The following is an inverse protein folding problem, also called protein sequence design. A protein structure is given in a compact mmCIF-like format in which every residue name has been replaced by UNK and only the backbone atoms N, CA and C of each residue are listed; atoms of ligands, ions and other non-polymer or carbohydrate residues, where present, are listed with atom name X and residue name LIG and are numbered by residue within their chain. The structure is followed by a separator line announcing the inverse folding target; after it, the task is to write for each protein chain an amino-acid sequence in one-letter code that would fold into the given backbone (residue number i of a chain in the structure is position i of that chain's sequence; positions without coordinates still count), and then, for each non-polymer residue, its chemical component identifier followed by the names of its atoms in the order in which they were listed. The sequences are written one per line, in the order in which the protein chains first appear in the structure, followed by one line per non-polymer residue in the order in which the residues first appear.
data_IF_613778182406
#
_entry.id   IF_613778182406
#
_cell.length_a   1.000
_cell.length_b   1.000
_cell.length_c   1.000
_cell.angle_alpha   90.00
_cell.angle_beta   90.00
_cell.angle_gamma   90.00
#
_symmetry.space_group_name_H-M   'P 1'
#
loop_
_entity.id
_entity.type
_entity.pdbx_description
1 polymer ?
#
# COMPACT_ATOMS: atom_id res chain seq x y z
N UNK A 1 23.92 5.15 5.95
CA UNK A 1 24.81 5.82 7.30
C UNK A 1 23.77 5.07 8.35
N UNK A 2 24.62 4.32 9.15
CA UNK A 2 24.15 3.58 10.53
C UNK A 2 24.16 4.76 11.75
N UNK A 3 22.97 4.42 12.18
CA UNK A 3 22.49 5.81 12.88
C UNK A 3 23.94 5.99 13.94
N UNK A 4 23.97 7.25 14.39
CA UNK A 4 24.96 7.61 15.64
C UNK A 4 24.43 7.28 16.88
N UNK A 5 25.21 5.94 17.48
CA UNK A 5 24.48 5.01 18.96
C UNK A 5 24.16 3.78 19.35
N UNK A 6 24.14 3.32 18.22
CA UNK A 6 24.46 1.66 17.72
C UNK A 6 25.46 1.26 17.91
N UNK A 7 26.87 0.82 19.04
CA UNK A 7 27.71 -0.22 18.57
C UNK A 7 27.17 -1.58 18.48
N UNK A 8 26.62 -1.89 16.97
CA UNK A 8 26.32 -3.14 16.86
C UNK A 8 27.78 -4.14 15.92
N UNK A 9 28.09 -4.74 16.49
CA UNK A 9 29.20 -5.29 16.25
C UNK A 9 28.80 -6.92 15.96
N UNK A 10 28.58 -7.12 14.60
CA UNK A 10 27.80 -8.51 13.69
C UNK A 10 29.03 -10.19 14.26
N UNK A 11 27.84 -11.02 15.06
CA UNK A 11 28.82 -11.91 15.18
C UNK A 11 29.07 -12.66 14.11
N UNK A 12 29.70 -13.85 13.88
CA UNK A 12 29.87 -14.81 12.82
C UNK A 12 28.42 -15.36 13.06
N UNK A 13 27.49 -15.66 13.56
CA UNK A 13 25.98 -15.93 13.62
C UNK A 13 25.09 -15.23 12.93
N UNK A 14 25.13 -13.89 12.88
CA UNK A 14 24.76 -12.96 13.02
C UNK A 14 24.70 -13.11 11.02
N UNK A 15 26.23 -12.37 10.50
CA UNK A 15 26.56 -12.49 9.19
C UNK A 15 26.29 -14.10 8.23
N UNK A 16 26.65 -15.05 9.22
CA UNK A 16 25.70 -16.59 8.26
C UNK A 16 24.52 -16.78 8.66
N UNK A 17 23.80 -16.40 9.39
CA UNK A 17 22.21 -16.12 9.31
C UNK A 17 21.74 -15.26 8.29
N UNK A 18 22.05 -14.15 8.00
CA UNK A 18 21.61 -13.13 6.92
C UNK A 18 22.21 -13.51 5.76
N UNK A 19 23.10 -14.05 5.20
CA UNK A 19 23.62 -14.43 4.04
C UNK A 19 22.73 -15.90 3.54
N UNK A 20 22.33 -16.81 4.61
CA UNK A 20 21.98 -18.13 4.37
C UNK A 20 20.58 -17.85 4.14
N UNK A 21 19.79 -16.96 4.71
CA UNK A 21 18.12 -16.42 4.66
C UNK A 21 18.33 -15.08 3.40
N UNK A 22 19.44 -15.25 2.52
CA UNK A 22 19.50 -13.84 1.50
C UNK A 22 19.87 -14.66 0.05
N UNK A 23 19.11 -16.07 0.17
CA UNK A 23 19.56 -16.61 -1.23
C UNK A 23 19.28 -15.89 -2.69
N UNK A 24 18.45 -15.25 -2.58
CA UNK A 24 17.82 -14.51 -4.21
C UNK A 24 18.75 -13.62 -4.43
N UNK A 25 19.97 -13.09 -3.44
CA UNK A 25 20.56 -11.61 -3.54
C UNK A 25 21.87 -12.02 -3.99
N UNK A 26 22.85 -12.75 -2.35
CA UNK A 26 23.56 -13.21 -2.36
C UNK A 26 24.08 -14.27 -3.04
N UNK A 27 24.32 -14.28 -4.47
CA UNK A 27 24.92 -15.06 -5.52
C UNK A 27 26.18 -15.95 -4.68
N UNK A 28 26.62 -16.86 -5.69
CA UNK A 28 27.66 -17.56 -5.58
C UNK A 28 29.26 -17.00 -5.86
N UNK A 29 28.51 -16.31 -6.74
CA UNK A 29 29.52 -15.13 -7.52
C UNK A 29 30.37 -13.97 -6.56
N UNK A 30 29.16 -13.34 -6.41
CA UNK A 30 29.45 -12.30 -5.16
C UNK A 30 30.08 -13.10 -3.92
N UNK A 31 30.14 -14.62 -3.66
CA UNK A 31 30.71 -14.65 -2.47
C UNK A 31 31.88 -15.02 -2.66
N UNK A 32 32.18 -15.56 -3.84
CA UNK A 32 33.28 -15.81 -4.34
C UNK A 32 34.29 -14.94 -4.59
N UNK A 33 33.72 -13.33 -5.53
CA UNK A 33 34.17 -12.34 -5.33
C UNK A 33 34.67 -11.66 -4.49
N UNK A 34 33.48 -11.77 -3.28
CA UNK A 34 34.26 -11.22 -1.74
C UNK A 34 35.44 -11.89 -1.14
N UNK A 35 35.07 -12.87 -0.90
CA UNK A 35 36.08 -13.90 -0.59
C UNK A 35 37.96 -13.87 -1.09
N UNK A 36 37.75 -14.04 -2.80
CA UNK A 36 38.90 -13.69 -3.40
C UNK A 36 39.11 -12.28 -3.58
N UNK A 37 38.51 -11.49 -3.43
CA UNK A 37 38.91 -9.53 -3.27
C UNK A 37 39.72 -9.53 -2.30
N UNK A 38 39.88 -10.86 -0.93
CA UNK A 38 40.22 -10.07 0.50
C UNK A 38 41.29 -11.54 0.41
N UNK A 39 42.09 -12.23 -0.63
CA UNK A 39 42.65 -12.94 -0.72
C UNK A 39 42.88 -14.18 -0.16
N UNK A 40 41.47 -14.29 0.30
CA UNK A 40 41.09 -15.85 0.37
C UNK A 40 40.93 -17.19 -1.11
N UNK A 41 41.88 -18.04 -0.71
CA UNK A 41 41.80 -19.13 -1.32
C UNK A 41 41.03 -20.15 -1.41
N UNK A 42 40.09 -20.35 -2.47
CA UNK A 42 38.62 -21.30 -2.35
C UNK A 42 38.69 -22.16 -3.51
N UNK A 43 38.77 -23.71 -3.43
CA UNK A 43 38.18 -24.48 -4.48
C UNK A 43 37.27 -24.25 -5.27
N UNK A 44 37.61 -24.09 -6.61
CA UNK A 44 36.65 -24.10 -7.46
C UNK A 44 34.98 -24.35 -7.51
N UNK A 45 35.05 -25.87 -6.88
CA UNK A 45 33.74 -26.53 -6.51
C UNK A 45 33.18 -26.30 -5.37
N UNK A 46 33.58 -25.37 -4.62
CA UNK A 46 33.21 -25.08 -3.36
C UNK A 46 31.44 -24.65 -3.22
N UNK A 47 30.81 -25.34 -2.52
CA UNK A 47 29.18 -24.98 -2.37
C UNK A 47 28.90 -23.70 -1.96
N UNK A 48 27.71 -23.17 -2.27
CA UNK A 48 27.32 -22.01 -1.79
C UNK A 48 27.53 -22.12 0.13
N UNK A 49 26.85 -23.11 0.13
CA UNK A 49 26.77 -22.95 2.12
C UNK A 49 28.40 -23.00 2.63
N UNK A 50 29.32 -23.88 2.58
CA UNK A 50 31.13 -23.65 2.42
C UNK A 50 31.50 -22.40 2.26
N UNK A 51 31.24 -21.43 1.06
CA UNK A 51 31.74 -20.19 1.00
C UNK A 51 30.72 -19.13 2.22
N UNK A 52 29.35 -19.22 2.68
CA UNK A 52 28.81 -18.48 3.82
C UNK A 52 30.01 -18.88 5.06
N UNK A 53 29.93 -20.20 5.52
CA UNK A 53 30.85 -20.59 6.34
C UNK A 53 32.15 -19.66 6.85
N UNK A 54 33.20 -20.14 5.64
CA UNK A 54 34.57 -19.12 5.60
C UNK A 54 33.99 -17.75 5.61
N UNK A 55 33.44 -17.03 4.72
CA UNK A 55 33.14 -15.88 4.74
C UNK A 55 32.85 -15.42 6.10
N UNK A 56 31.64 -16.10 6.98
CA UNK A 56 31.11 -15.39 8.08
C UNK A 56 32.16 -15.86 9.45
N UNK A 57 33.23 -16.64 9.09
CA UNK A 57 34.22 -17.20 10.24
C UNK A 57 35.64 -16.08 10.17
N UNK A 58 35.57 -14.84 9.31
CA UNK A 58 36.62 -14.04 9.07
C UNK A 58 36.30 -13.13 9.89
N UNK A 59 37.36 -11.84 10.16
CA UNK A 59 37.42 -10.57 10.68
C UNK A 59 36.78 -9.85 10.08
N UNK A 60 35.85 -9.14 9.94
CA UNK A 60 35.24 -7.96 8.93
C UNK A 60 35.58 -6.89 9.58
N UNK A 61 36.23 -6.03 8.32
CA UNK A 61 36.41 -4.40 8.72
C UNK A 61 34.76 -3.78 8.16
N UNK A 62 34.90 -2.37 8.68
CA UNK A 62 33.94 -1.94 8.00
C UNK A 62 33.56 -1.89 7.08
N UNK A 63 34.40 -1.74 6.07
CA UNK A 63 34.18 -1.72 4.50
C UNK A 63 33.46 -3.33 4.31
N UNK A 64 34.00 -4.15 4.61
CA UNK A 64 33.34 -5.36 4.31
C UNK A 64 31.74 -5.89 4.83
N UNK A 65 31.71 -4.99 5.87
CA UNK A 65 30.06 -5.05 6.27
C UNK A 65 29.32 -3.57 5.58
N UNK A 66 29.75 -2.84 5.08
CA UNK A 66 28.98 -1.86 4.02
C UNK A 66 28.83 -2.30 2.83
N UNK A 67 30.01 -3.47 2.00
CA UNK A 67 29.32 -4.26 0.90
C UNK A 67 28.84 -5.30 1.41
N UNK A 68 28.61 -6.29 2.10
CA UNK A 68 27.79 -6.98 2.80
C UNK A 68 26.23 -6.79 3.11
N UNK A 69 26.45 -5.60 3.67
CA UNK A 69 25.44 -4.21 3.78
C UNK A 69 24.53 -4.28 2.77
N UNK A 70 25.11 -3.76 1.76
CA UNK A 70 24.54 -2.91 0.71
C UNK A 70 23.71 -4.64 -0.06
N UNK A 71 24.36 -5.34 -0.52
CA UNK A 71 24.33 -6.57 -0.82
C UNK A 71 22.91 -7.15 -0.40
N UNK A 72 22.79 -6.68 0.93
CA UNK A 72 21.49 -7.33 1.74
C UNK A 72 20.30 -6.72 1.54
N UNK A 73 20.67 -5.50 1.26
CA UNK A 73 19.31 -4.20 1.34
C UNK A 73 18.26 -4.50 0.41
N UNK A 74 16.98 -4.66 1.22
CA UNK A 74 15.80 -4.15 0.25
C UNK A 74 15.47 -3.05 -0.23
N UNK A 75 15.51 -3.03 -1.43
CA UNK A 75 14.80 -2.39 -1.98
C UNK A 75 13.10 -2.30 -2.01
N UNK A 76 12.85 -1.29 -0.76
CA UNK A 76 11.31 -1.84 -1.09
C UNK A 76 10.21 -1.26 -1.88
N UNK A 77 9.54 -2.67 -1.87
CA UNK A 77 8.41 -2.27 -2.69
C UNK A 77 7.73 -0.95 -2.20
N UNK A 78 7.15 0.05 -3.19
CA UNK A 78 6.27 0.73 -3.65
C UNK A 78 5.32 0.48 -2.78
N UNK A 79 4.51 1.15 -1.80
CA UNK A 79 3.65 1.12 -1.23
C UNK A 79 2.62 2.33 -1.52
N UNK A 80 1.50 1.65 -0.99
CA UNK A 80 0.45 1.92 -1.73
C UNK A 80 0.29 3.79 -1.48
N UNK A 81 -0.62 4.16 -2.06
CA UNK A 81 -0.65 5.62 -1.89
C UNK A 81 -2.26 5.72 -1.12
N UNK A 82 -2.87 6.82 -0.52
CA UNK A 82 -3.98 7.05 -0.34
C UNK A 82 -3.71 9.03 -0.07
N UNK A 83 -5.14 9.38 0.25
CA UNK A 83 -5.42 11.10 0.26
C UNK A 83 -6.21 11.52 1.30
N UNK A 84 -6.28 12.65 1.95
CA UNK A 84 -7.70 12.96 2.44
C UNK A 84 -7.63 14.46 2.00
N UNK A 85 -8.41 15.05 1.99
CA UNK A 85 -8.96 16.22 2.07
C UNK A 85 -9.27 17.12 3.12
N UNK A 86 -8.50 18.20 3.30
CA UNK A 86 -8.76 19.30 4.18
C UNK A 86 -9.27 20.57 4.15
N UNK A 87 -10.64 20.30 4.77
CA UNK A 87 -11.58 21.60 4.60
C UNK A 87 -11.28 23.34 4.93
N UNK A 88 -9.69 23.40 4.73
CA UNK A 88 -9.26 24.57 4.79
C UNK A 88 -8.27 24.44 3.91
N UNK A 89 -7.21 25.91 3.33
CA UNK A 89 -6.19 26.07 3.02
C UNK A 89 -5.30 26.55 3.88
N UNK A 90 -3.66 25.60 3.81
CA UNK A 90 -2.65 25.40 4.85
C UNK A 90 -2.17 26.34 3.93
N UNK A 91 -1.68 27.48 4.69
CA UNK A 91 0.04 28.35 4.04
C UNK A 91 1.09 27.40 4.63
N UNK A 92 2.33 27.77 3.82
CA UNK A 92 3.26 27.11 4.49
C UNK A 92 3.80 27.76 5.36
N UNK A 93 3.78 28.84 5.82
CA UNK A 93 4.42 29.59 7.61
C UNK A 93 3.20 28.57 8.41
N UNK A 94 2.40 28.05 8.25
CA UNK A 94 1.39 27.72 9.35
C UNK A 94 1.91 25.72 9.17
N UNK A 95 2.17 25.27 8.16
CA UNK A 95 2.41 23.97 7.74
C UNK A 95 4.25 24.07 8.36
N UNK A 96 5.05 24.92 8.53
CA UNK A 96 6.53 25.09 8.95
C UNK A 96 5.84 24.86 10.79
N UNK A 97 5.14 25.72 11.13
CA UNK A 97 4.93 25.63 12.51
C UNK A 97 4.10 23.98 12.97
N UNK A 98 3.61 23.35 12.02
CA UNK A 98 3.00 22.30 12.58
C UNK A 98 4.10 21.52 12.66
N UNK A 99 5.01 21.33 11.75
CA UNK A 99 6.23 20.26 10.92
C UNK A 99 6.61 20.35 12.34
N UNK A 100 7.80 22.23 12.78
CA UNK A 100 8.40 21.92 14.02
C UNK A 100 7.66 21.63 15.46
N UNK A 101 6.37 21.60 15.53
CA UNK A 101 5.70 20.87 16.75
C UNK A 101 5.74 19.71 16.77
N UNK A 102 5.69 18.56 15.71
CA UNK A 102 5.86 17.18 15.41
C UNK A 102 7.41 16.70 15.55
N UNK A 103 8.37 17.36 15.25
CA UNK A 103 9.70 17.24 14.97
C UNK A 103 10.47 17.21 16.65
N UNK A 104 9.40 18.04 17.68
CA UNK A 104 9.74 18.42 18.85
C UNK A 104 9.18 17.46 19.85
N UNK A 105 7.88 17.07 19.33
CA UNK A 105 7.16 15.88 20.26
C UNK A 105 8.10 14.55 20.11
N UNK A 106 8.58 14.50 18.43
CA UNK A 106 9.19 13.28 18.21
C UNK A 106 10.61 13.13 17.85
N UNK A 107 11.54 13.62 19.05
CA UNK A 107 12.75 14.13 18.90
C UNK A 107 13.44 12.55 19.00
N UNK A 108 12.65 11.97 19.68
CA UNK A 108 13.43 10.23 20.78
C UNK A 108 13.29 9.08 19.77
N UNK A 109 12.42 8.97 18.80
CA UNK A 109 12.02 8.37 17.43
C UNK A 109 13.25 7.99 16.53
N UNK A 110 14.56 9.07 16.52
CA UNK A 110 15.33 9.12 15.79
C UNK A 110 14.60 9.36 13.97
N UNK A 111 13.82 10.28 14.25
CA UNK A 111 12.88 10.77 12.99
C UNK A 111 13.55 11.68 12.26
N UNK A 112 13.71 11.90 10.94
CA UNK A 112 14.00 13.31 10.40
C UNK A 112 12.77 13.90 9.37
N UNK A 113 11.73 14.08 9.73
CA UNK A 113 11.00 15.04 9.06
C UNK A 113 11.29 16.39 8.65
N UNK A 114 10.80 16.58 7.16
CA UNK A 114 11.48 17.37 6.34
C UNK A 114 10.70 18.34 5.55
N UNK A 115 10.51 19.53 5.84
CA UNK A 115 9.19 20.46 4.95
C UNK A 115 9.95 21.08 3.66
N UNK A 116 9.83 20.84 2.12
CA UNK A 116 10.52 21.34 1.55
C UNK A 116 9.61 21.58 0.67
N UNK A 117 9.89 22.98 -0.47
CA UNK A 117 9.01 23.31 -1.44
C UNK A 117 9.93 23.29 -2.49
N UNK A 118 9.05 22.61 -3.55
CA UNK A 118 10.03 22.34 -5.06
C UNK A 118 9.83 23.70 -5.84
N UNK A 119 10.67 23.40 -6.96
CA UNK A 119 10.67 24.76 -7.62
C UNK A 119 9.13 24.59 -8.52
N UNK A 120 8.48 23.62 -8.47
CA UNK A 120 7.27 24.25 -9.06
C UNK A 120 5.97 24.88 -8.06
N UNK A 121 6.61 25.24 -6.60
CA UNK A 121 5.87 25.48 -5.87
C UNK A 121 4.99 24.29 -5.08
N UNK A 122 5.15 22.97 -5.66
CA UNK A 122 4.23 22.13 -4.63
C UNK A 122 5.10 21.34 -3.39
N UNK A 123 4.68 22.04 -2.20
CA UNK A 123 5.51 21.87 -0.50
C UNK A 123 4.85 20.18 -0.80
N UNK A 124 6.35 19.44 -0.24
CA UNK A 124 6.35 18.06 0.49
C UNK A 124 6.93 18.36 1.76
N UNK A 125 6.98 17.21 2.80
CA UNK A 125 7.29 16.43 3.75
C UNK A 125 7.69 15.14 3.53
N UNK A 126 9.40 15.20 3.60
CA UNK A 126 9.82 14.33 3.89
C UNK A 126 10.13 13.81 5.12
N UNK A 127 9.77 12.31 5.17
CA UNK A 127 9.74 11.59 6.04
C UNK A 127 11.03 10.55 6.01
N UNK A 128 12.12 10.07 7.05
CA UNK A 128 12.66 9.45 7.04
C UNK A 128 12.81 8.51 8.58
N UNK A 129 12.60 7.50 8.57
CA UNK A 129 12.96 6.41 9.61
C UNK A 129 13.08 5.30 9.56
N UNK A 130 13.14 4.35 10.88
CA UNK A 130 13.68 3.13 10.78
C UNK A 130 12.55 2.46 11.25
N UNK A 131 12.14 1.32 10.38
CA UNK A 131 11.57 0.28 10.90
C UNK A 131 12.20 -0.78 11.25
N UNK A 132 11.39 -1.70 12.39
CA UNK A 132 12.32 -3.52 12.72
C UNK A 132 11.10 -4.20 12.53
N UNK A 133 11.82 -5.20 11.54
CA UNK A 133 11.31 -6.40 10.99
C UNK A 133 11.76 -7.67 11.81
N UNK A 134 11.07 -8.04 12.98
CA UNK A 134 11.21 -8.79 13.98
C UNK A 134 11.52 -10.29 13.04
N UNK A 135 10.78 -10.33 12.04
CA UNK A 135 10.99 -11.30 11.40
C UNK A 135 11.84 -11.89 10.59
N UNK A 136 13.15 -10.67 10.28
CA UNK A 136 14.15 -10.74 9.78
C UNK A 136 15.49 -11.08 10.65
N UNK A 137 16.42 -11.36 10.32
CA UNK A 137 18.03 -11.64 11.14
C UNK A 137 18.32 -10.34 11.30
N UNK A 138 19.21 -9.87 12.17
CA UNK A 138 19.68 -8.84 12.93
C UNK A 138 20.08 -7.73 11.69
N UNK A 139 21.57 -8.23 10.92
CA UNK A 139 21.60 -7.33 9.90
C UNK A 139 20.63 -6.58 8.72
N UNK A 140 19.56 -7.83 8.91
CA UNK A 140 18.19 -7.07 7.92
C UNK A 140 16.79 -6.24 8.52
N UNK A 141 17.04 -6.76 9.98
CA UNK A 141 15.82 -6.12 10.87
C UNK A 141 15.68 -4.96 10.93
N UNK A 142 16.27 -4.21 10.65
CA UNK A 142 16.83 -2.62 10.44
C UNK A 142 16.77 -1.97 9.64
N UNK A 143 15.30 -1.42 8.96
CA UNK A 143 14.74 -0.88 7.57
C UNK A 143 15.23 0.70 7.52
N UNK A 144 15.61 1.07 6.63
CA UNK A 144 15.40 2.52 6.71
C UNK A 144 14.37 2.74 5.25
N UNK A 145 13.43 3.58 5.95
CA UNK A 145 12.07 3.60 5.15
C UNK A 145 12.65 5.44 4.75
N UNK A 146 11.65 5.86 3.54
CA UNK A 146 11.85 6.89 3.08
C UNK A 146 10.25 7.12 2.31
N UNK A 147 9.77 8.22 2.84
CA UNK A 147 8.62 8.03 2.40
C UNK A 147 7.82 10.24 2.38
N UNK A 148 6.92 10.49 0.93
CA UNK A 148 7.35 11.50 0.96
C UNK A 148 5.16 11.58 0.91
N UNK A 149 5.07 13.03 1.75
CA UNK A 149 4.03 13.65 1.60
C UNK A 149 3.74 14.75 0.79
N UNK A 150 3.09 14.83 0.01
CA UNK A 150 2.60 15.73 -0.98
C UNK A 150 1.71 16.73 -0.49
N UNK A 151 1.70 17.96 -0.37
CA UNK A 151 0.77 18.99 -0.01
C UNK A 151 0.20 19.05 -1.45
N UNK A 152 -1.05 19.65 -1.69
CA UNK A 152 -1.58 20.38 -2.73
C UNK A 152 -2.64 21.51 -2.27
N UNK A 153 -2.47 22.79 -2.74
CA UNK A 153 -3.47 23.86 -1.92
C UNK A 153 -4.49 23.61 -3.66
N UNK A 154 -5.61 23.45 -3.32
CA UNK A 154 -7.07 23.52 -4.26
C UNK A 154 -8.22 24.04 -3.82
N UNK A 155 -8.23 25.38 -4.60
CA UNK A 155 -9.58 26.53 -4.21
C UNK A 155 -9.07 26.53 -2.67
N UNK A 156 -10.36 26.38 -2.13
CA UNK A 156 -10.72 26.39 -0.78
C UNK A 156 -10.33 25.48 0.38
N UNK A 157 -9.26 24.64 -0.21
CA UNK A 157 -8.94 23.43 1.04
C UNK A 157 -8.07 22.65 0.05
N UNK A 158 -6.99 22.21 0.99
CA UNK A 158 -5.55 21.24 0.46
C UNK A 158 -5.87 19.84 0.52
N UNK A 159 -5.56 19.30 -0.03
CA UNK A 159 -5.18 17.61 -0.30
C UNK A 159 -3.87 17.08 0.02
N UNK A 160 -3.62 16.20 0.78
CA UNK A 160 -2.94 15.84 1.23
C UNK A 160 -2.52 14.10 1.08
N UNK A 161 -1.70 14.02 -0.14
CA UNK A 161 -1.19 12.87 -0.49
C UNK A 161 -0.39 12.30 0.01
N UNK A 162 -0.12 10.75 0.43
CA UNK A 162 0.94 10.16 0.85
C UNK A 162 0.81 8.56 0.91
N UNK A 163 1.76 7.90 1.00
CA UNK A 163 1.86 6.45 1.21
C UNK A 163 1.11 5.55 2.29
N UNK A 164 0.36 4.97 1.77
CA UNK A 164 -0.42 4.80 3.00
C UNK A 164 -0.30 3.30 4.36
N UNK A 165 0.75 4.02 5.36
CA UNK A 165 1.21 3.30 6.55
C UNK A 165 0.91 4.12 7.40
N UNK A 166 1.11 3.46 8.53
CA UNK A 166 0.63 3.70 10.35
C UNK A 166 1.76 5.27 10.87
N UNK A 167 2.61 4.76 9.81
CA UNK A 167 3.46 5.80 10.70
C UNK A 167 3.51 7.68 9.58
N UNK A 168 2.91 7.36 8.53
CA UNK A 168 2.36 8.37 8.04
C UNK A 168 1.42 9.08 8.49
N UNK A 169 0.21 8.01 8.41
CA UNK A 169 -1.24 8.20 9.33
C UNK A 169 -0.88 9.30 10.24
N UNK A 170 -0.07 8.45 11.09
CA UNK A 170 0.28 9.32 12.20
C UNK A 170 0.83 11.29 12.12
N UNK A 171 1.48 10.78 11.57
CA UNK A 171 2.02 12.30 10.76
C UNK A 171 1.04 13.20 10.69
N UNK A 172 0.17 12.87 9.44
CA UNK A 172 -0.59 13.56 9.55
C UNK A 172 -1.96 14.04 10.23
N UNK A 173 -2.12 13.14 11.21
CA UNK A 173 -3.16 13.52 12.57
C UNK A 173 -2.56 14.27 13.08
N UNK A 174 -1.51 13.90 13.53
CA UNK A 174 -0.33 15.32 14.33
C UNK A 174 -0.26 16.73 13.95
N UNK A 175 -0.29 16.41 12.50
CA UNK A 175 -0.24 18.08 11.45
C UNK A 175 -1.70 18.37 11.55
N UNK A 176 -2.64 17.72 11.51
CA UNK A 176 -3.85 18.35 11.21
C UNK A 176 -4.51 18.89 12.57
N UNK A 177 -3.66 17.52 14.00
CA UNK A 177 -4.01 18.49 14.91
C UNK A 177 -3.51 19.54 15.65
N UNK A 178 -2.49 19.84 15.14
CA UNK A 178 -1.36 20.80 15.35
C UNK A 178 -2.44 22.46 14.60
N UNK A 179 -2.66 22.31 13.64
CA UNK A 179 -3.60 22.80 12.93
C UNK A 179 -4.52 23.59 13.20
N UNK A 180 -5.42 22.42 13.78
CA UNK A 180 -6.95 22.99 14.80
C UNK A 180 -6.59 23.49 15.84
N UNK A 181 -5.61 23.36 16.33
CA UNK A 181 -4.81 23.83 17.77
C UNK A 181 -4.85 25.12 17.80
N UNK A 182 -4.26 25.60 16.30
CA UNK A 182 -3.74 26.86 16.18
C UNK A 182 -4.77 27.69 15.36
N UNK A 183 -5.27 27.40 14.70
CA UNK A 183 -7.08 27.92 14.41
C UNK A 183 -7.64 28.05 15.44
N UNK A 184 -7.70 27.40 16.32
CA UNK A 184 -9.39 27.34 17.40
C UNK A 184 -10.27 26.62 16.46
N UNK A 185 -10.17 25.90 15.39
CA UNK A 185 -11.05 25.93 14.47
C UNK A 185 -11.74 23.94 14.22
N UNK A 186 -12.60 23.43 14.18
CA UNK A 186 -12.41 22.27 13.60
C UNK A 186 -12.45 21.74 12.18
N UNK A 187 -11.43 21.11 11.56
CA UNK A 187 -10.92 21.30 10.10
C UNK A 187 -12.07 19.90 9.89
N UNK A 188 -12.93 20.05 8.92
CA UNK A 188 -13.27 19.02 8.27
C UNK A 188 -12.59 18.27 7.71
N UNK A 189 -12.57 17.07 7.53
CA UNK A 189 -11.83 15.96 6.86
C UNK A 189 -12.41 15.68 5.86
N UNK A 190 -12.28 15.30 4.69
CA UNK A 190 -13.04 14.06 3.28
C UNK A 190 -12.34 13.31 3.08
N UNK A 191 -12.11 11.88 3.57
CA UNK A 191 -11.63 10.77 3.14
C UNK A 191 -12.48 9.74 2.76
N UNK A 192 -12.76 8.98 1.80
CA UNK A 192 -12.81 8.01 1.46
C UNK A 192 -13.61 6.85 2.00
N UNK A 193 -14.47 7.09 2.86
CA UNK A 193 -15.00 6.06 4.15
C UNK A 193 -16.50 5.28 3.61
N UNK A 194 -16.47 3.92 3.46
CA UNK A 194 -17.24 3.14 3.24
C UNK A 194 -17.94 2.23 4.46
N UNK A 195 -17.20 2.44 5.27
CA UNK A 195 -17.82 2.34 6.39
C UNK A 195 -19.63 2.05 6.56
N UNK A 196 -20.27 3.41 6.08
CA UNK A 196 -21.76 3.11 6.00
C UNK A 196 -22.32 2.43 5.21
N UNK A 197 -21.78 2.09 4.38
CA UNK A 197 -22.17 1.73 2.75
C UNK A 197 -22.41 -0.06 2.81
N UNK A 198 -23.41 -0.38 2.49
CA UNK A 198 -24.20 -1.98 2.43
C UNK A 198 -22.56 -2.67 1.18
N UNK A 199 -22.95 -3.80 0.75
CA UNK A 199 -22.34 -5.14 -0.07
C UNK A 199 -21.97 -4.38 -1.51
N UNK A 200 -23.69 -4.32 -1.72
CA UNK A 200 -23.92 -3.80 -3.07
C UNK A 200 -23.18 -2.60 -3.42
N UNK A 201 -23.57 -1.25 -2.51
CA UNK A 201 -22.94 0.03 -2.48
C UNK A 201 -21.43 0.10 -2.86
N UNK A 202 -20.51 -0.49 -1.93
CA UNK A 202 -19.54 -0.56 -2.46
C UNK A 202 -19.08 -1.46 -3.46
N UNK A 203 -19.74 -2.36 -3.77
CA UNK A 203 -19.19 -2.84 -5.11
C UNK A 203 -19.44 -1.96 -6.11
N UNK A 204 -20.55 -0.71 -6.65
CA UNK A 204 -21.13 0.04 -6.84
C UNK A 204 -20.03 1.22 -6.96
N UNK A 205 -19.36 1.47 -6.28
CA UNK A 205 -18.12 2.42 -5.99
C UNK A 205 -16.53 1.59 -6.73
N UNK A 206 -16.70 0.55 -6.25
CA UNK A 206 -15.41 0.22 -7.44
C UNK A 206 -16.02 0.04 -8.72
N UNK A 207 -16.28 0.26 -9.30
CA UNK A 207 -17.58 -0.15 -10.58
C UNK A 207 -17.01 0.82 -11.21
N UNK A 208 -17.92 2.22 -10.48
CA UNK A 208 -17.86 3.31 -10.67
C UNK A 208 -16.47 4.33 -10.80
N UNK A 209 -15.65 3.81 -10.20
CA UNK A 209 -14.39 4.50 -10.24
C UNK A 209 -13.69 3.61 -11.00
N UNK A 210 -13.07 2.49 -11.63
CA UNK A 210 -12.84 1.75 -12.89
C UNK A 210 -13.56 2.22 -14.50
N UNK A 211 -14.26 2.96 -14.39
CA UNK A 211 -15.04 3.81 -15.53
C UNK A 211 -15.37 5.15 -15.31
N UNK A 212 -14.85 5.77 -14.27
CA UNK A 212 -14.72 7.13 -14.39
C UNK A 212 -13.23 7.45 -14.35
N UNK A 213 -12.11 7.44 -15.05
CA UNK A 213 -11.13 7.63 -15.19
C UNK A 213 -10.87 8.74 -16.31
N UNK A 214 -10.64 10.31 -15.94
CA UNK A 214 -10.75 11.50 -16.75
C UNK A 214 -9.70 11.15 -17.67
N UNK A 215 -10.16 11.27 -18.82
CA UNK A 215 -8.97 11.10 -19.83
C UNK A 215 -8.47 9.80 -20.03
N UNK A 216 -8.77 8.92 -19.87
CA UNK A 216 -8.59 7.19 -19.98
C UNK A 216 -9.76 6.62 -20.68
N UNK A 217 -9.31 5.45 -21.08
CA UNK A 217 -10.89 4.99 -21.74
C UNK A 217 -10.51 3.63 -20.86
N UNK A 218 -11.35 3.00 -20.47
CA UNK A 218 -11.15 1.48 -19.50
C UNK A 218 -11.34 0.59 -20.46
N UNK A 219 -9.81 -0.34 -20.11
CA UNK A 219 -9.74 -1.55 -21.21
C UNK A 219 -9.73 -3.06 -20.63
N UNK A 220 -9.42 -3.34 -19.44
CA UNK A 220 -9.74 -4.72 -18.91
C UNK A 220 -10.05 -4.49 -17.30
N UNK A 221 -10.32 -5.45 -16.43
CA UNK A 221 -10.17 -5.66 -15.17
C UNK A 221 -9.26 -7.52 -15.29
N UNK A 222 -8.28 -7.14 -14.66
CA UNK A 222 -6.80 -8.17 -14.48
C UNK A 222 -7.39 -8.78 -13.46
N UNK A 223 -7.61 -9.05 -12.42
CA UNK A 223 -7.43 -8.89 -11.20
C UNK A 223 -8.90 -8.54 -10.57
N UNK A 224 -9.58 -9.17 -9.69
CA UNK A 224 -10.88 -8.84 -8.76
C UNK A 224 -10.79 -9.65 -7.35
N UNK A 225 -10.24 -8.97 -6.30
CA UNK A 225 -10.82 -9.75 -4.77
C UNK A 225 -12.39 -8.98 -4.37
N UNK A 226 -13.02 -10.30 -3.78
CA UNK A 226 -14.20 -10.42 -3.12
C UNK A 226 -14.16 -10.69 -1.86
N UNK A 227 -15.01 -9.88 -0.58
CA UNK A 227 -14.98 -10.47 0.41
C UNK A 227 -16.77 -10.35 0.82
N UNK A 228 -17.11 -11.37 1.71
CA UNK A 228 -18.27 -11.38 2.41
C UNK A 228 -18.25 -11.09 3.84
N UNK A 229 -17.94 -10.52 4.58
CA UNK A 229 -17.93 -10.49 5.66
C UNK A 229 -18.13 -8.72 6.07
N UNK A 230 -19.57 -7.98 6.19
CA UNK A 230 -19.13 -6.74 6.47
C UNK A 230 -19.38 -7.00 8.45
N UNK A 231 -18.17 -6.06 9.24
CA UNK A 231 -18.41 -6.00 10.46
C UNK A 231 -19.96 -5.05 11.15
N UNK A 232 -20.46 -6.19 11.82
CA UNK A 232 -22.28 -5.36 12.30
C UNK A 232 -21.29 -3.77 12.70
N UNK A 233 -21.92 -3.05 12.18
CA UNK A 233 -22.01 -1.56 13.09
C UNK A 233 -22.97 -2.05 14.48
N UNK A 234 -22.02 -2.24 15.44
CA UNK A 234 -22.77 -2.03 16.69
C UNK A 234 -23.40 -0.77 17.31
N UNK A 235 -24.76 -1.32 16.77
CA UNK A 235 -25.79 -0.13 17.19
C UNK A 235 -26.39 -0.52 18.89
N UNK A 236 -25.59 -0.28 19.31
CA UNK A 236 -26.15 -0.54 21.17
C UNK A 236 -27.51 -0.28 21.49
N UNK A 237 -28.39 -0.92 21.43
CA UNK A 237 -29.14 -1.58 22.70
C UNK A 237 -30.03 -2.20 22.73
N UNK A 238 -30.13 -3.47 23.31
CA UNK A 238 -30.63 -4.06 24.27
C UNK A 238 -30.83 -5.80 24.65
N UNK A 239 -30.73 -6.57 25.57
CA UNK A 239 -30.54 -7.33 25.97
C UNK A 239 -30.89 -8.62 25.59
N UNK A 240 -30.80 -9.92 25.23
CA UNK A 240 -31.01 -10.82 25.95
C UNK A 240 -31.15 -12.19 25.26
N UNK A 241 -30.27 -13.26 25.71
CA UNK A 241 -30.95 -14.60 25.70
C UNK A 241 -30.65 -15.48 24.12
N UNK A 242 -29.61 -16.28 24.14
CA UNK A 242 -30.09 -17.78 24.52
C UNK A 242 -28.49 -18.45 24.21
N UNK A 243 -28.88 -19.26 25.12
CA UNK A 243 -27.62 -20.45 25.29
C UNK A 243 -27.73 -21.85 24.97
N UNK A 244 -26.99 -22.54 24.42
CA UNK A 244 -27.42 -23.94 24.97
C UNK A 244 -27.39 -25.00 23.42
N UNK A 245 -26.82 -26.14 23.12
CA UNK A 245 -26.23 -27.18 22.21
C UNK A 245 -27.46 -28.26 21.18
N UNK A 246 -27.17 -28.30 20.19
CA UNK A 246 -27.44 -29.93 19.89
C UNK A 246 -26.76 -30.24 18.71
N UNK A 247 -26.20 -31.44 18.73
CA UNK A 247 -25.69 -32.13 17.70
C UNK A 247 -26.43 -33.23 16.85
N UNK A 248 -26.45 -32.83 15.61
CA UNK A 248 -26.93 -33.62 15.08
C UNK A 248 -26.81 -33.79 13.02
N UNK A 249 -26.19 -35.44 12.91
CA UNK A 249 -26.13 -35.76 11.72
C UNK A 249 -25.40 -34.79 10.84
N UNK A 250 -23.77 -35.17 10.58
CA UNK A 250 -23.13 -35.17 9.85
C UNK A 250 -23.22 -35.81 8.29
N UNK A 251 -24.11 -36.31 7.96
CA UNK A 251 -24.00 -37.19 6.67
C UNK A 251 -25.42 -36.36 6.02
N UNK A 252 -26.34 -36.15 6.66
CA UNK A 252 -27.63 -35.00 5.91
C UNK A 252 -27.02 -33.79 6.29
N UNK A 253 -26.28 -32.90 6.75
CA UNK A 253 -25.74 -31.91 6.62
C UNK A 253 -24.36 -31.87 4.92
N UNK A 254 -24.26 -33.00 4.53
CA UNK A 254 -23.07 -32.86 3.16
C UNK A 254 -24.20 -32.97 2.56
N UNK A 255 -25.33 -33.23 2.42
CA UNK A 255 -25.92 -33.22 1.31
C UNK A 255 -26.97 -31.50 1.30
N UNK A 256 -26.91 -31.12 2.24
CA UNK A 256 -26.96 -29.51 2.18
C UNK A 256 -25.62 -28.64 1.77
N UNK A 257 -24.79 -29.17 2.48
CA UNK A 257 -23.32 -28.93 1.96
C UNK A 257 -23.07 -28.59 0.59
N UNK A 258 -23.93 -29.08 -0.26
CA UNK A 258 -23.92 -28.33 -1.85
C UNK A 258 -24.23 -26.89 -2.50
N UNK A 259 -25.16 -26.45 -1.41
CA UNK A 259 -25.45 -25.33 -1.06
C UNK A 259 -24.75 -24.14 -0.33
N UNK A 260 -24.03 -25.27 0.90
CA UNK A 260 -23.16 -24.82 1.99
C UNK A 260 -21.60 -24.51 1.55
N UNK A 261 -21.09 -24.10 0.17
CA UNK A 261 -20.15 -23.74 -0.27
C UNK A 261 -20.41 -21.90 0.22
N UNK A 262 -21.41 -21.73 0.12
CA UNK A 262 -21.99 -20.05 0.80
C UNK A 262 -21.69 -19.57 2.09
N UNK A 263 -21.37 -20.36 2.98
CA UNK A 263 -21.72 -19.60 4.37
C UNK A 263 -19.93 -19.88 5.15
N UNK A 264 -18.73 -20.90 4.28
CA UNK A 264 -17.28 -20.35 4.69
C UNK A 264 -16.54 -19.93 4.34
N UNK A 265 -16.35 -18.78 3.10
CA UNK A 265 -16.28 -18.53 2.34
C UNK A 265 -16.00 -17.19 2.82
N UNK A 266 -14.46 -16.54 3.41
CA UNK A 266 -14.86 -15.14 3.34
C UNK A 266 -14.19 -14.22 2.67
N UNK A 267 -13.55 -14.93 1.97
CA UNK A 267 -12.70 -14.00 0.41
C UNK A 267 -12.57 -14.98 -0.86
N UNK A 268 -12.74 -14.36 -1.56
CA UNK A 268 -11.91 -15.09 -2.95
C UNK A 268 -11.28 -14.16 -3.76
N UNK A 269 -10.31 -13.75 -4.66
CA UNK A 269 -9.93 -13.11 -5.62
C UNK A 269 -9.48 -14.44 -7.29
N UNK A 270 -9.92 -13.36 -7.89
CA UNK A 270 -9.97 -14.03 -9.35
C UNK A 270 -9.00 -13.35 -10.51
N UNK A 271 -8.20 -13.44 -11.13
CA UNK A 271 -7.49 -13.56 -12.13
C UNK A 271 -7.12 -13.88 -13.26
N UNK A 272 -7.16 -12.87 -14.33
CA UNK A 272 -7.21 -13.16 -15.74
C UNK A 272 -7.41 -12.16 -16.52
N UNK A 273 -8.20 -12.32 -17.73
CA UNK A 273 -8.63 -11.20 -18.85
C UNK A 273 -10.20 -10.96 -18.94
N UNK A 274 -10.77 -9.94 -18.81
CA UNK A 274 -12.38 -10.00 -18.83
C UNK A 274 -13.10 -10.27 -17.62
N UNK A 275 -12.23 -10.02 -16.01
CA UNK A 275 -12.48 -10.19 -15.08
C UNK A 275 -13.88 -9.93 -14.37
N UNK A 276 -14.09 -8.59 -15.10
CA UNK A 276 -15.03 -7.90 -14.61
C UNK A 276 -16.53 -8.43 -15.09
N UNK A 277 -16.85 -9.36 -16.22
CA UNK A 277 -17.35 -10.11 -16.77
C UNK A 277 -17.72 -11.79 -16.88
N UNK A 278 -16.93 -11.78 -16.10
CA UNK A 278 -16.49 -13.51 -15.80
C UNK A 278 -17.70 -14.01 -15.33
N UNK A 279 -18.46 -15.25 -15.22
CA UNK A 279 -19.69 -15.88 -14.48
C UNK A 279 -19.29 -16.14 -13.70
N UNK A 280 -17.95 -16.14 -12.89
CA UNK A 280 -17.57 -16.26 -11.61
C UNK A 280 -17.35 -15.16 -10.72
N UNK A 281 -17.20 -14.16 -11.06
CA UNK A 281 -17.62 -12.82 -10.27
C UNK A 281 -18.69 -12.65 -10.26
N UNK A 282 -19.88 -13.22 -11.38
CA UNK A 282 -21.48 -12.83 -11.15
C UNK A 282 -22.13 -13.97 -10.25
N UNK A 283 -21.22 -15.01 -10.42
CA UNK A 283 -21.56 -16.00 -8.99
C UNK A 283 -21.28 -15.50 -7.65
N UNK A 284 -19.93 -14.89 -7.39
CA UNK A 284 -19.53 -13.95 -6.11
C UNK A 284 -20.79 -13.28 -5.82
N UNK A 285 -21.02 -12.49 -6.43
CA UNK A 285 -21.86 -11.26 -6.31
C UNK A 285 -23.13 -11.56 -6.25
N UNK A 286 -23.55 -12.58 -6.53
CA UNK A 286 -25.21 -12.96 -6.43
C UNK A 286 -25.01 -13.77 -5.26
N UNK A 287 -23.76 -14.07 -4.42
CA UNK A 287 -24.00 -14.92 -3.08
C UNK A 287 -23.78 -14.23 -1.74
N UNK A 288 -23.90 -12.83 -2.46
CA UNK A 288 -23.61 -12.13 -1.68
C UNK A 288 -22.31 -11.60 -1.20
N UNK A 289 -21.03 -11.64 -1.96
CA UNK A 289 -19.82 -11.12 -1.76
C UNK A 289 -19.96 -9.33 -2.19
N UNK A 290 -18.78 -8.87 -1.99
CA UNK A 290 -18.51 -7.26 -2.50
C UNK A 290 -17.34 -7.27 -3.31
N UNK A 291 -16.97 -6.11 -3.84
CA UNK A 291 -15.78 -6.16 -4.83
C UNK A 291 -15.10 -5.12 -3.34
N UNK A 292 -13.72 -5.82 -3.14
CA UNK A 292 -12.79 -4.77 -1.92
C UNK A 292 -11.19 -4.63 -2.75
N UNK A 293 -11.27 -5.08 -3.81
CA UNK A 293 -10.01 -5.13 -4.47
C UNK A 293 -10.26 -4.88 -5.71
N UNK A 294 -9.71 -4.32 -6.59
CA UNK A 294 -9.65 -4.23 -8.34
C UNK A 294 -8.04 -3.79 -9.01
N UNK A 295 -7.71 -4.27 -9.74
CA UNK A 295 -6.24 -4.28 -10.75
C UNK A 295 -7.01 -4.08 -11.91
N UNK A 296 -7.16 -3.06 -12.61
CA UNK A 296 -7.30 -2.54 -14.06
C UNK A 296 -6.45 -1.97 -14.78
N UNK A 297 -6.87 -1.93 -16.20
CA UNK A 297 -6.08 -1.54 -17.15
C UNK A 297 -6.91 -0.66 -17.97
N UNK A 298 -6.43 0.45 -18.00
CA UNK A 298 -6.90 2.24 -18.58
C UNK A 298 -6.38 2.28 -19.89
N UNK A 299 -6.36 2.75 -20.76
CA UNK A 299 -5.71 3.53 -21.95
C UNK A 299 -6.02 5.10 -22.04
N UNK A 300 -4.70 5.79 -22.12
CA UNK A 300 -4.91 7.46 -22.35
C UNK A 300 -5.32 7.65 -23.55
N UNK A 301 -6.47 8.45 -23.54
CA UNK A 301 -7.30 8.83 -24.61
C UNK A 301 -6.62 10.08 -25.60
N UNK A 302 -5.12 9.50 -25.85
CA UNK A 302 -4.28 10.36 -26.60
C UNK A 302 -3.73 9.48 -28.15
N UNK A 303 -2.89 10.52 -28.83
CA UNK A 303 -2.54 9.41 -29.93
C UNK A 303 -1.47 9.15 -29.45
N UNK A 304 -1.38 7.43 -29.65
CA UNK A 304 -0.09 6.68 -29.16
C UNK A 304 0.36 6.75 -27.55
N UNK A 305 -0.97 7.06 -26.86
CA UNK A 305 -1.50 7.01 -25.46
C UNK A 305 -1.19 5.50 -24.73
N UNK A 306 -0.09 5.63 -23.83
CA UNK A 306 -0.01 4.38 -22.99
C UNK A 306 -1.11 3.55 -22.46
N UNK A 307 -0.86 2.65 -22.11
CA UNK A 307 -1.90 1.60 -21.31
C UNK A 307 -0.76 1.43 -19.77
N UNK A 308 -1.55 2.16 -18.62
CA UNK A 308 -1.46 2.07 -16.87
C UNK A 308 -2.72 0.76 -16.58
N UNK A 309 -1.90 0.40 -16.07
CA UNK A 309 -2.06 -1.27 -14.55
C UNK A 309 -2.28 -0.41 -13.40
N UNK A 310 -3.73 0.09 -12.74
CA UNK A 310 -3.78 0.63 -11.44
C UNK A 310 -4.70 -0.66 -10.96
N UNK A 311 -3.96 -0.33 -9.31
CA UNK A 311 -4.95 -1.36 -8.49
C UNK A 311 -5.57 -0.01 -7.45
N UNK A 312 -6.63 -0.57 -7.02
CA UNK A 312 -7.23 0.13 -5.96
C UNK A 312 -8.28 -0.93 -5.04
N UNK A 313 -8.08 -0.72 -3.81
CA UNK A 313 -8.69 -1.69 -2.73
C UNK A 313 -8.77 -0.79 -1.14
N UNK A 314 -9.86 -1.40 -0.49
CA UNK A 314 -9.97 -1.44 0.93
C UNK A 314 -8.69 -2.42 1.87
N UNK A 315 -8.15 -1.34 2.55
CA UNK A 315 -7.40 -2.09 3.60
C UNK A 315 -8.19 -2.70 4.70
N UNK A 316 -9.44 -2.46 5.39
CA UNK A 316 -10.39 -3.11 5.68
C UNK A 316 -11.71 -3.46 5.10
N UNK A 317 -11.62 -4.23 4.02
CA UNK A 317 -12.98 -4.51 3.52
C UNK A 317 -13.89 -4.54 4.32
N UNK A 318 -13.87 -5.61 5.00
CA UNK A 318 -15.72 -5.34 6.57
C UNK A 318 -15.62 -3.90 6.90
N UNK A 319 -14.78 -3.80 7.13
CA UNK A 319 -15.37 -2.05 7.97
C UNK A 319 -15.43 -0.94 7.14
N UNK A 320 -15.13 -1.05 5.44
CA UNK A 320 -15.47 -0.59 4.46
C UNK A 320 -14.55 1.25 4.46
N UNK A 321 -13.28 0.66 5.57
CA UNK A 321 -12.07 1.62 5.61
C UNK A 321 -10.64 1.58 4.82
N UNK A 322 -9.82 2.59 4.61
CA UNK A 322 -8.77 2.29 4.79
C UNK A 322 -8.75 1.98 3.04
N UNK A 323 -8.96 3.04 2.07
CA UNK A 323 -9.26 2.70 0.53
C UNK A 323 -7.81 3.56 0.14
N UNK A 324 -7.05 3.11 -0.68
CA UNK A 324 -5.94 2.83 -1.01
C UNK A 324 -5.81 2.68 -2.76
N UNK A 325 -5.09 3.11 -3.40
CA UNK A 325 -4.66 2.83 -4.76
C UNK A 325 -3.21 3.11 -5.04
N UNK A 326 -2.71 2.38 -6.05
CA UNK A 326 -1.12 2.27 -6.91
C UNK A 326 -1.10 2.26 -8.13
N UNK A 327 -0.49 2.87 -9.13
CA UNK A 327 0.27 2.17 -10.30
C UNK A 327 1.08 1.48 -9.89
N UNK A 328 0.91 0.20 -10.81
CA UNK A 328 1.63 -0.99 -11.27
C UNK A 328 2.71 -0.70 -11.90
N UNK A 329 1.85 -0.32 -13.29
CA UNK A 329 3.05 0.02 -13.98
C UNK A 329 2.15 0.56 -15.54
N UNK A 330 2.72 0.21 -16.41
CA UNK A 330 3.03 1.10 -17.90
C UNK A 330 3.30 -0.44 -19.17
N UNK A 331 2.32 -0.13 -19.98
CA UNK A 331 2.84 -0.45 -21.27
C UNK A 331 2.81 0.49 -22.32
N UNK A 332 4.05 1.01 -22.65
CA UNK A 332 3.98 1.52 -23.66
C UNK A 332 3.43 1.36 -25.12
N UNK A 333 2.97 2.57 -25.64
CA UNK A 333 2.51 2.19 -26.85
C UNK A 333 3.44 2.09 -28.03
N UNK A 334 3.53 1.06 -28.47
CA UNK A 334 4.60 1.04 -29.97
C UNK A 334 4.05 1.81 -31.56
N UNK A 335 5.04 1.74 -32.25
CA UNK A 335 5.06 2.68 -33.41
C UNK A 335 3.40 2.28 -33.87
N UNK A 336 2.95 0.78 -34.40
CA UNK A 336 2.21 0.20 -34.69
C UNK A 336 0.80 0.51 -34.36
N UNK A 337 0.69 1.04 -32.80
CA UNK A 337 -0.22 1.36 -32.23
C UNK A 337 -0.68 0.77 -31.43
N UNK A 338 -0.23 -0.37 -31.05
CA UNK A 338 -0.16 -1.82 -30.40
C UNK A 338 0.31 -1.17 -28.92
N UNK A 339 -0.23 -2.07 -27.83
CA UNK A 339 1.06 -1.75 -26.63
C UNK A 339 2.23 -3.19 -26.43
N UNK A 340 3.01 -2.74 -25.58
CA UNK A 340 3.93 -3.91 -24.83
C UNK A 340 3.13 -4.83 -24.65
N UNK A 341 3.55 -6.06 -24.21
CA UNK A 341 3.20 -7.31 -23.13
C UNK A 341 3.55 -6.71 -22.10
N UNK A 342 5.21 -7.03 -22.11
CA UNK A 342 5.46 -6.11 -20.71
C UNK A 342 5.23 -5.26 -19.94
N UNK A 343 4.96 -4.97 -19.08
CA UNK A 343 4.86 -4.44 -17.92
C UNK A 343 6.24 -3.63 -17.45
N UNK A 344 6.22 -2.36 -17.59
CA UNK A 344 7.31 -1.25 -17.29
C UNK A 344 7.08 -0.82 -16.07
N UNK A 345 7.95 -0.27 -15.21
CA UNK A 345 7.58 0.79 -14.01
C UNK A 345 7.35 2.19 -14.51
N UNK A 346 6.69 2.91 -14.22
CA UNK A 346 5.90 4.44 -14.26
C UNK A 346 6.96 5.31 -13.72
N UNK A 347 7.49 6.23 -14.39
CA UNK A 347 8.64 7.37 -13.83
C UNK A 347 7.27 8.31 -12.92
N UNK A 348 7.72 8.98 -12.53
CA UNK A 348 7.12 9.90 -11.56
C UNK A 348 6.48 10.88 -12.21
N UNK A 349 6.51 11.20 -13.37
CA UNK A 349 6.50 12.23 -14.86
C UNK A 349 4.79 11.25 -15.28
N UNK A 350 4.81 10.11 -15.06
CA UNK A 350 3.23 9.33 -15.43
C UNK A 350 2.59 8.98 -14.38
N UNK A 351 3.22 8.56 -13.54
CA UNK A 351 2.38 7.99 -11.81
C UNK A 351 1.72 9.08 -11.18
N UNK A 352 1.85 10.52 -11.14
CA UNK A 352 1.86 11.52 -10.16
C UNK A 352 0.32 11.80 -10.86
N UNK A 353 0.24 11.99 -12.21
CA UNK A 353 -1.02 12.74 -13.10
C UNK A 353 -1.98 11.44 -12.98
N UNK A 354 -1.40 10.17 -13.20
CA UNK A 354 -2.31 8.70 -13.06
C UNK A 354 -3.23 8.80 -11.67
N UNK A 355 -2.28 9.13 -10.55
CA UNK A 355 -2.56 8.97 -9.01
C UNK A 355 -3.52 10.09 -8.92
N UNK A 356 -3.76 11.39 -9.52
CA UNK A 356 -4.25 12.17 -9.24
C UNK A 356 -5.46 12.15 -10.16
N UNK A 357 -5.82 11.44 -11.30
CA UNK A 357 -6.77 10.60 -12.34
C UNK A 357 -7.74 10.13 -11.01
N UNK A 358 -7.09 8.78 -10.62
CA UNK A 358 -7.50 8.07 -10.02
C UNK A 358 -8.47 8.66 -8.08
N UNK A 359 -7.62 9.31 -8.13
CA UNK A 359 -8.23 9.97 -6.69
C UNK A 359 -9.53 10.81 -6.66
N UNK A 360 -9.99 11.61 -7.97
CA UNK A 360 -10.61 12.17 -8.65
C UNK A 360 -11.90 11.39 -8.97
N UNK A 361 -11.52 10.37 -9.55
CA UNK A 361 -12.70 9.23 -9.86
C UNK A 361 -13.04 8.64 -8.78
N UNK A 362 -12.02 8.67 -7.47
CA UNK A 362 -12.70 7.57 -6.53
C UNK A 362 -13.79 8.79 -5.59
N UNK A 363 -13.25 10.12 -5.49
CA UNK A 363 -14.06 10.93 -4.80
C UNK A 363 -15.54 11.28 -5.44
N UNK A 364 -15.26 11.34 -6.79
CA UNK A 364 -16.34 11.66 -7.54
C UNK A 364 -17.23 10.26 -7.00
N UNK A 365 -16.97 8.75 -7.47
CA UNK A 365 -17.54 7.69 -7.09
C UNK A 365 -18.37 8.00 -5.55
N UNK A 366 -17.55 8.14 -4.33
CA UNK A 366 -17.94 8.40 -3.10
C UNK A 366 -19.07 9.43 -3.39
N UNK A 367 -19.31 10.66 -3.85
CA UNK A 367 -19.86 11.90 -3.16
C UNK A 367 -21.55 11.26 -4.26
N UNK A 368 -21.11 10.72 -5.08
CA UNK A 368 -22.73 10.12 -6.47
C UNK A 368 -23.15 9.12 -5.50
N UNK A 369 -22.66 8.18 -4.53
CA UNK A 369 -23.40 7.32 -3.89
C UNK A 369 -23.55 7.86 -2.60
N UNK A 370 -23.20 9.24 -2.19
CA UNK A 370 -23.51 9.43 -0.75
C UNK A 370 -25.11 10.49 -1.50
N UNK A 371 -25.02 11.19 -2.42
CA UNK A 371 -26.39 11.91 -2.82
C UNK A 371 -26.96 11.30 -3.34
N UNK A 372 -27.53 9.51 -3.92
CA UNK A 372 -28.17 9.27 -4.25
C UNK A 372 -28.92 7.97 -2.63
N UNK A 373 -28.17 8.36 -1.86
CA UNK A 373 -28.84 7.75 -0.29
C UNK A 373 -29.25 9.05 -0.40
N UNK A 374 -29.18 10.37 0.16
CA UNK A 374 -30.20 11.43 0.34
C UNK A 374 -31.44 11.46 -0.33
N UNK A 375 -31.40 11.47 -1.92
CA UNK A 375 -32.57 11.23 -2.81
C UNK A 375 -33.81 10.13 -2.42
N UNK A 376 -33.17 9.09 -2.18
CA UNK A 376 -34.20 8.17 -1.65
C UNK A 376 -34.82 7.98 -0.49
N UNK A 377 -33.97 9.16 0.60
CA UNK A 377 -34.31 9.46 1.96
C UNK A 377 -36.17 10.80 1.59
N UNK A 378 -36.20 11.05 0.76
CA UNK A 378 -36.79 11.95 0.37
C UNK A 378 -38.14 12.08 -0.16
N UNK A 379 -37.72 10.48 -0.96
CA UNK A 379 -39.48 9.60 -1.46
C UNK A 379 -39.97 8.71 -0.51
#
# INVERSE_FOLDING_TARGET
MIAKGSTFYATYRDIRDALLSSKQRISREFLFDFLSSRGVFIAGNSTREELIETLASLTHAYSDFEEIYNQLEVVPRPERTTSRIIGLVIDHSKLQVAVEAIRAERRDYHEAINLSVSQGGQIKIKVEYTELDHGKTILRQRRAKEAEIEIYKEGDHTKVRYPANDRLEAIIDSLVESIQKSEKTQIKQDIIDLSSFDKEERTIFFKSLITSLSGFNFSDVTKVAVDNEIEAVDFSDSDDFFDDEEKADAAELRAELADGMKSFLKSAALNGTGVLHSKELKQFLESGFFISRVIWQATKMEKNGFKVEIEAMLENPSKGTGFRYSVKGVYPCKKDGSHTITRRQAGSEIKKPVLLVVEKAAMKAFHELLGARTDKKQE
#
